data_IF_930521826492
#
_entry.id   IF_930521826492
#
_cell.length_a   1.000
_cell.length_b   1.000
_cell.length_c   1.000
_cell.angle_alpha   90.00
_cell.angle_beta   90.00
_cell.angle_gamma   90.00
#
_symmetry.space_group_name_H-M   'P 1'
#
loop_
_entity.id
_entity.type
_entity.pdbx_description
1 polymer ?
#
# COMPACT_ATOMS: atom_id res chain seq x y z
N UNK A 1 -5.41 -13.87 -30.39
CA UNK A 1 -3.69 -13.10 -30.28
C UNK A 1 -4.56 -12.20 -29.27
N UNK A 2 -4.07 -13.12 -27.79
CA UNK A 2 -4.15 -12.49 -26.44
C UNK A 2 -3.11 -11.60 -26.29
N UNK A 3 -3.34 -10.36 -26.29
CA UNK A 3 -2.92 -9.46 -25.61
C UNK A 3 -2.07 -9.91 -24.57
N UNK A 4 -0.82 -10.18 -24.13
CA UNK A 4 -0.53 -10.60 -22.98
C UNK A 4 -0.33 -9.05 -22.40
N UNK A 5 -0.88 -8.83 -21.52
CA UNK A 5 -1.05 -7.95 -20.59
C UNK A 5 -0.12 -7.52 -20.28
N UNK A 6 1.02 -6.70 -20.65
CA UNK A 6 2.16 -7.10 -20.21
C UNK A 6 1.93 -6.09 -18.40
N UNK A 7 2.35 -7.03 -17.64
CA UNK A 7 2.44 -6.76 -15.83
C UNK A 7 3.26 -5.84 -15.73
N UNK A 8 2.90 -4.51 -15.75
CA UNK A 8 3.89 -3.09 -15.84
C UNK A 8 3.72 -2.65 -14.12
N UNK A 9 5.09 -3.00 -14.02
CA UNK A 9 5.38 -2.41 -12.66
C UNK A 9 4.85 -1.38 -12.03
N UNK A 10 4.33 -1.47 -10.97
CA UNK A 10 3.70 -0.79 -10.12
C UNK A 10 4.32 -0.20 -8.89
N UNK A 11 4.09 0.97 -8.26
CA UNK A 11 4.24 1.69 -6.80
C UNK A 11 3.32 1.37 -6.17
N UNK A 12 3.43 0.84 -4.96
CA UNK A 12 2.13 0.88 -4.00
C UNK A 12 3.01 1.41 -2.72
N UNK A 13 1.94 2.43 -1.98
CA UNK A 13 2.43 3.40 -0.85
C UNK A 13 2.39 2.05 0.26
N UNK A 14 3.35 1.83 0.71
CA UNK A 14 3.15 1.22 1.39
C UNK A 14 3.38 1.68 3.33
N UNK A 15 2.34 2.01 4.09
CA UNK A 15 2.64 2.57 5.70
C UNK A 15 2.66 1.17 6.67
N UNK A 16 2.73 -0.07 5.96
CA UNK A 16 2.83 -1.20 6.99
C UNK A 16 1.60 -1.64 7.41
N UNK A 17 0.40 -0.93 7.41
CA UNK A 17 -1.02 -1.64 7.43
C UNK A 17 -1.68 -2.44 6.62
N UNK A 18 -2.81 -2.92 7.49
CA UNK A 18 -3.21 -4.61 6.34
C UNK A 18 -3.38 -4.25 5.14
N UNK A 19 -3.85 -2.99 4.86
CA UNK A 19 -4.23 -2.34 3.46
C UNK A 19 -3.26 -2.19 2.44
N UNK A 20 -2.71 -1.94 2.99
CA UNK A 20 -0.77 -1.89 2.34
C UNK A 20 -0.60 -3.31 2.02
N UNK A 21 -0.69 -4.31 2.99
CA UNK A 21 0.15 -5.48 2.62
C UNK A 21 -0.87 -6.43 2.10
N UNK A 22 -2.15 -6.33 1.76
CA UNK A 22 -3.33 -6.66 0.97
C UNK A 22 -3.07 -6.18 -0.55
N UNK A 23 -2.66 -4.78 -0.66
CA UNK A 23 -2.40 -4.29 -1.61
C UNK A 23 -0.92 -4.79 -2.46
N UNK A 24 -0.55 -5.32 -2.14
CA UNK A 24 1.63 -6.24 -2.02
C UNK A 24 0.73 -7.75 -2.74
N UNK A 25 0.16 -8.11 -1.83
CA UNK A 25 -0.87 -9.75 -2.05
C UNK A 25 -1.10 -9.94 -3.29
N UNK A 26 -1.83 -8.74 -3.63
CA UNK A 26 -2.90 -8.63 -4.77
C UNK A 26 -1.74 -8.45 -6.53
N UNK A 27 0.05 -7.71 -6.09
CA UNK A 27 0.79 -7.64 -6.49
C UNK A 27 1.14 -8.80 -7.63
N UNK A 28 0.82 -9.16 -8.75
CA UNK A 28 1.49 -10.32 -9.71
C UNK A 28 2.98 -10.34 -9.81
N UNK A 29 3.39 -9.04 -10.30
CA UNK A 29 4.87 -9.05 -10.51
C UNK A 29 5.36 -8.12 -9.69
N UNK A 30 6.26 -8.69 -8.24
CA UNK A 30 6.95 -7.82 -7.14
C UNK A 30 8.30 -8.04 -7.85
N UNK A 31 8.97 -8.04 -8.87
CA UNK A 31 10.48 -8.03 -8.99
C UNK A 31 10.47 -6.78 -9.45
N UNK A 32 9.40 -6.56 -10.68
CA UNK A 32 9.54 -5.10 -10.82
C UNK A 32 8.67 -4.04 -10.25
N UNK A 33 7.78 -4.47 -9.51
CA UNK A 33 7.37 -3.65 -8.73
C UNK A 33 7.76 -2.98 -7.30
N UNK A 34 7.33 -2.03 -6.80
CA UNK A 34 8.20 -1.12 -6.12
C UNK A 34 7.26 -0.44 -4.53
N UNK A 35 7.78 -0.95 -3.56
CA UNK A 35 7.23 -0.14 -2.40
C UNK A 35 7.98 1.08 -2.17
N UNK A 36 6.68 2.15 -1.82
CA UNK A 36 7.31 3.24 -1.36
C UNK A 36 6.84 3.61 0.37
N UNK A 37 7.79 4.18 0.99
CA UNK A 37 7.34 4.20 2.20
C UNK A 37 6.97 6.31 2.56
N UNK A 38 5.96 6.28 2.84
CA UNK A 38 5.18 7.68 2.87
C UNK A 38 5.98 8.52 3.63
N UNK A 39 6.55 9.75 4.15
CA UNK A 39 7.25 10.45 4.44
C UNK A 39 6.55 11.28 6.06
N UNK A 40 5.70 10.83 6.30
CA UNK A 40 4.53 10.92 7.81
C UNK A 40 4.61 9.78 8.44
N UNK A 41 5.24 8.87 7.81
CA UNK A 41 5.39 7.73 9.20
C UNK A 41 6.67 8.05 9.76
N UNK A 42 6.65 7.63 11.36
CA UNK A 42 7.06 8.02 12.31
C UNK A 42 9.01 7.22 12.17
N UNK A 43 9.81 7.85 12.83
CA UNK A 43 11.28 7.73 12.35
C UNK A 43 11.68 6.48 11.92
N UNK A 44 12.94 5.96 11.36
CA UNK A 44 13.34 4.92 10.75
C UNK A 44 13.26 3.53 11.65
N UNK A 45 13.11 3.50 12.36
CA UNK A 45 13.33 2.32 13.32
C UNK A 45 11.77 2.26 13.88
N UNK A 46 10.58 2.80 13.39
CA UNK A 46 9.36 2.75 14.02
C UNK A 46 9.06 1.16 13.27
N UNK A 47 8.38 0.50 14.32
CA UNK A 47 7.40 -1.14 14.06
C UNK A 47 6.35 -0.67 12.28
N UNK A 48 6.20 0.04 12.00
CA UNK A 48 5.42 0.94 10.83
C UNK A 48 6.91 0.37 9.90
N UNK A 49 7.61 1.07 9.70
CA UNK A 49 8.50 1.07 8.70
C UNK A 49 9.19 -0.54 8.58
N UNK A 50 9.37 -0.83 10.02
CA UNK A 50 10.15 -2.66 9.71
C UNK A 50 8.65 -3.55 9.25
N UNK A 51 7.56 -2.84 9.48
CA UNK A 51 6.53 -3.72 9.13
C UNK A 51 6.79 -3.58 6.87
N UNK A 52 6.40 -2.42 6.81
CA UNK A 52 7.19 -2.13 5.31
C UNK A 52 7.81 -2.96 5.03
N UNK A 53 9.28 -2.91 5.50
CA UNK A 53 10.59 -3.93 5.42
C UNK A 53 9.89 -5.21 5.24
N UNK A 54 9.27 -6.11 5.98
CA UNK A 54 9.01 -7.20 6.27
C UNK A 54 7.86 -7.00 5.03
N UNK A 55 6.65 -6.98 4.52
CA UNK A 55 6.10 -6.77 3.40
C UNK A 55 7.27 -6.74 1.97
N UNK A 56 7.85 -6.46 1.92
CA UNK A 56 8.85 -6.42 1.10
C UNK A 56 10.09 -7.67 1.26
N UNK A 57 10.11 -8.32 2.16
CA UNK A 57 11.26 -9.83 2.46
C UNK A 57 9.92 -10.25 1.93
N UNK A 58 9.14 -10.06 2.80
CA UNK A 58 8.21 -11.54 2.71
C UNK A 58 7.18 -12.09 0.79
N UNK A 59 7.22 -10.82 0.33
CA UNK A 59 6.93 -11.09 -0.97
C UNK A 59 7.51 -10.73 -2.10
N UNK A 60 8.90 -10.67 -1.77
CA UNK A 60 10.02 -10.53 -3.04
C UNK A 60 10.17 -9.28 -3.59
N UNK A 61 9.92 -8.31 -3.15
CA UNK A 61 9.79 -7.01 -3.47
C UNK A 61 11.10 -6.29 -3.37
N UNK A 62 11.69 -6.11 -4.29
CA UNK A 62 13.55 -4.74 -3.90
C UNK A 62 13.08 -4.00 -2.88
N UNK A 63 14.18 -3.57 -2.04
CA UNK A 63 14.21 -2.63 -1.25
C UNK A 63 13.41 -1.16 -1.01
N UNK A 64 12.68 -1.39 -0.01
CA UNK A 64 11.38 0.06 -0.18
C UNK A 64 12.17 1.18 -0.04
N UNK A 65 12.01 2.13 -1.07
CA UNK A 65 12.00 3.27 -1.42
C UNK A 65 11.24 4.57 0.02
N UNK A 66 12.20 5.29 0.35
CA UNK A 66 12.05 6.28 0.93
C UNK A 66 11.47 7.74 0.85
N UNK A 67 10.31 8.32 0.99
CA UNK A 67 10.04 9.81 0.59
C UNK A 67 10.97 10.70 1.11
N UNK A 68 11.43 11.58 0.20
CA UNK A 68 12.54 12.68 0.50
C UNK A 68 11.58 13.32 1.71
N UNK A 69 12.29 13.94 2.68
CA UNK A 69 12.18 14.12 3.97
C UNK A 69 11.37 15.87 3.88
N UNK A 70 9.93 15.92 4.08
CA UNK A 70 10.08 17.66 3.90
C UNK A 70 9.07 18.23 4.90
N UNK A 71 9.59 19.62 5.70
CA UNK A 71 8.66 19.73 6.61
C UNK A 71 7.26 19.59 6.73
N UNK A 72 6.35 19.48 7.78
CA UNK A 72 4.81 19.12 7.72
C UNK A 72 4.47 20.28 7.51
N UNK A 73 3.59 20.64 6.30
CA UNK A 73 2.73 22.01 6.72
C UNK A 73 1.22 21.36 5.93
N UNK A 74 0.25 22.30 5.81
CA UNK A 74 -1.19 21.84 5.24
C UNK A 74 -0.93 20.99 3.73
N UNK A 75 -1.73 19.88 3.01
CA UNK A 75 -1.62 19.73 1.92
C UNK A 75 -0.74 18.26 2.20
N UNK A 76 -0.84 17.68 3.29
CA UNK A 76 0.12 16.52 3.45
C UNK A 76 -0.19 15.00 2.84
N UNK A 77 -2.06 14.81 2.42
CA UNK A 77 -2.45 13.84 1.73
C UNK A 77 -2.18 14.07 0.27
N UNK A 78 -2.25 15.21 -0.27
CA UNK A 78 -1.70 15.93 -1.99
C UNK A 78 -0.65 15.49 -2.14
N UNK A 79 0.61 16.01 -0.98
CA UNK A 79 2.04 16.29 -1.40
C UNK A 79 2.45 14.68 -1.17
N UNK A 80 1.79 13.72 -0.52
CA UNK A 80 2.63 12.54 -0.12
C UNK A 80 2.20 11.48 -1.96
N UNK A 81 0.75 11.98 -2.34
CA UNK A 81 0.22 11.46 -4.06
C UNK A 81 0.87 11.70 -5.33
N UNK A 82 1.41 13.47 -4.82
CA UNK A 82 2.07 13.75 -6.36
C UNK A 82 3.95 12.97 -5.78
N UNK A 83 4.39 13.48 -4.81
CA UNK A 83 5.69 12.92 -4.42
C UNK A 83 5.77 11.43 -4.47
N UNK A 84 5.05 10.18 -4.61
CA UNK A 84 4.58 8.56 -4.94
C UNK A 84 4.23 9.12 -6.39
N UNK A 85 3.37 9.86 -7.31
CA UNK A 85 3.31 10.06 -8.48
C UNK A 85 4.87 10.13 -9.11
N UNK A 86 5.51 11.27 -8.55
CA UNK A 86 6.72 11.65 -9.32
C UNK A 86 7.45 10.73 -9.45
N UNK A 87 7.48 9.84 -8.33
CA UNK A 87 8.99 8.65 -8.49
C UNK A 87 8.38 7.49 -9.31
N UNK A 88 6.98 7.57 -9.19
CA UNK A 88 6.48 6.68 -10.33
C UNK A 88 7.00 6.96 -11.50
N UNK A 89 6.36 7.92 -11.89
CA UNK A 89 6.69 8.35 -13.18
C UNK A 89 8.24 8.43 -13.86
N UNK A 90 9.32 8.73 -13.03
CA UNK A 90 10.68 8.40 -13.15
C UNK A 90 11.28 7.02 -12.94
N UNK A 91 10.72 6.13 -12.18
CA UNK A 91 10.83 4.38 -12.66
C UNK A 91 10.17 4.22 -13.76
N UNK A 92 9.54 4.58 -14.01
CA UNK A 92 8.70 4.08 -15.28
C UNK A 92 7.81 2.97 -14.78
N UNK A 93 6.54 3.23 -13.90
CA UNK A 93 6.13 2.83 -13.15
C UNK A 93 4.38 3.35 -13.67
N UNK A 94 3.66 3.13 -14.48
CA UNK A 94 2.47 3.61 -14.88
C UNK A 94 1.67 3.94 -13.95
N UNK A 95 1.45 3.00 -12.61
CA UNK A 95 0.31 3.31 -11.62
C UNK A 95 0.95 3.23 -10.43
N UNK A 96 0.11 4.00 -9.39
CA UNK A 96 0.39 4.22 -8.07
C UNK A 96 -0.76 3.90 -7.35
N UNK A 97 -0.46 2.65 -6.54
CA UNK A 97 -1.34 1.94 -5.84
C UNK A 97 -1.56 2.63 -3.97
N UNK A 98 -2.76 4.00 -4.02
CA UNK A 98 -2.91 4.08 -2.57
C UNK A 98 -4.13 3.44 -2.07
N UNK A 99 -3.56 2.21 -1.58
CA UNK A 99 -4.00 1.03 -0.64
C UNK A 99 -5.02 1.88 0.52
N UNK A 100 -5.93 3.26 0.74
CA UNK A 100 -6.84 3.38 1.48
C UNK A 100 -8.32 3.11 1.31
N UNK A 101 -8.89 2.82 2.41
CA UNK A 101 -10.24 2.54 2.49
C UNK A 101 -10.93 3.15 3.80
N UNK A 102 -12.32 3.90 3.05
CA UNK A 102 -13.39 4.64 4.16
C UNK A 102 -14.25 3.51 4.66
N UNK A 103 -14.86 3.00 3.94
CA UNK A 103 -15.71 1.91 4.19
C UNK A 103 -17.00 2.69 3.95
N UNK A 104 -17.98 3.06 4.81
CA UNK A 104 -19.33 3.58 4.65
C UNK A 104 -18.86 5.11 4.43
N UNK A 105 -18.33 5.70 4.80
CA UNK A 105 -17.90 6.97 4.55
C UNK A 105 -17.67 7.65 3.36
N UNK A 106 -19.40 7.79 2.75
CA UNK A 106 -19.34 8.51 1.83
C UNK A 106 -18.42 10.06 1.70
N UNK A 107 -18.30 10.97 2.12
CA UNK A 107 -17.65 12.03 2.26
C UNK A 107 -16.09 12.11 1.97
N UNK A 108 -15.68 11.09 3.13
CA UNK A 108 -13.96 10.83 3.39
C UNK A 108 -13.88 9.84 1.79
N UNK A 109 -14.70 8.99 1.42
CA UNK A 109 -14.73 8.85 0.07
C UNK A 109 -14.67 9.53 -1.28
N UNK A 110 -15.68 10.22 -1.28
CA UNK A 110 -15.62 11.28 -2.12
C UNK A 110 -14.58 11.70 -2.17
N UNK A 111 -13.97 12.64 -1.13
CA UNK A 111 -12.88 13.45 -1.14
C UNK A 111 -11.47 12.59 -1.36
N UNK A 112 -11.37 11.19 -1.10
CA UNK A 112 -10.39 10.14 -1.54
C UNK A 112 -10.39 10.78 -3.40
N UNK A 113 -11.37 10.04 -3.98
CA UNK A 113 -11.72 9.63 -5.18
C UNK A 113 -11.33 11.01 -5.42
N UNK A 114 -11.40 12.06 -5.54
CA UNK A 114 -11.93 13.70 -6.32
C UNK A 114 -9.82 13.76 -6.06
N UNK A 115 -9.58 13.72 -5.00
CA UNK A 115 -7.90 13.60 -4.62
C UNK A 115 -6.90 13.03 -5.59
N UNK A 116 -7.73 11.92 -6.02
CA UNK A 116 -6.60 10.84 -6.59
C UNK A 116 -6.88 10.86 -8.37
N UNK A 117 -8.15 11.48 -8.50
CA UNK A 117 -8.36 11.97 -9.75
C UNK A 117 -7.48 13.32 -10.18
N UNK A 118 -8.01 13.78 -9.23
CA UNK A 118 -7.04 16.26 -9.88
C UNK A 118 -5.48 15.48 -9.67
N UNK A 119 -4.68 14.41 -8.67
CA UNK A 119 -3.51 14.77 -8.80
C UNK A 119 -2.82 13.59 -9.85
N UNK A 120 -3.93 12.73 -10.17
CA UNK A 120 -3.32 12.20 -11.59
C UNK A 120 -3.35 12.79 -12.88
N UNK A 121 -4.42 14.02 -12.76
CA UNK A 121 -4.32 14.97 -14.01
C UNK A 121 -3.17 15.83 -13.75
N UNK A 122 -2.55 16.15 -12.38
CA UNK A 122 -1.79 17.04 -12.30
C UNK A 122 -0.32 16.00 -12.63
N UNK A 123 -0.44 14.98 -11.74
CA UNK A 123 1.31 14.63 -12.61
C UNK A 123 0.93 14.25 -14.08
N UNK A 124 0.42 13.83 -14.80
CA UNK A 124 0.45 13.86 -16.69
C UNK A 124 0.72 15.06 -17.03
N UNK A 125 0.19 15.99 -16.64
CA UNK A 125 0.41 17.73 -17.52
C UNK A 125 2.10 17.82 -17.00
N UNK A 126 2.59 18.07 -15.81
CA UNK A 126 4.25 17.84 -15.33
C UNK A 126 5.09 16.96 -16.07
N UNK A 127 4.47 15.61 -16.40
CA UNK A 127 4.83 14.59 -16.92
C UNK A 127 5.28 14.49 -18.30
N UNK A 128 4.78 15.76 -19.13
CA UNK A 128 5.42 16.29 -20.50
C UNK A 128 6.34 15.56 -21.04
N UNK A 129 7.40 15.30 -20.64
CA UNK A 129 8.82 14.79 -21.35
C UNK A 129 8.94 13.84 -21.59
N UNK A 130 9.62 13.53 -22.83
CA UNK A 130 9.60 12.24 -22.72
C UNK A 130 10.58 10.81 -22.25
N UNK A 131 11.18 11.62 -21.04
CA UNK A 131 11.91 10.76 -19.98
C UNK A 131 10.90 10.67 -18.44
N UNK A 132 9.59 10.74 -18.87
CA UNK A 132 8.57 10.40 -18.15
C UNK A 132 7.01 9.73 -18.14
N UNK A 133 7.37 8.61 -17.49
CA UNK A 133 6.04 8.17 -18.22
C UNK A 133 4.79 7.91 -17.31
N UNK A 134 3.59 8.65 -18.05
CA UNK A 134 2.19 8.96 -17.71
C UNK A 134 1.52 8.34 -16.55
N UNK A 135 1.65 8.43 -15.34
CA UNK A 135 1.53 7.79 -14.02
C UNK A 135 -0.27 7.86 -13.68
N UNK A 136 -1.07 7.06 -13.13
CA UNK A 136 -2.46 7.33 -12.84
C UNK A 136 -2.45 6.69 -11.33
N UNK A 137 -3.35 7.27 -10.38
CA UNK A 137 -3.49 7.14 -9.15
C UNK A 137 -4.56 5.99 -8.64
N UNK A 138 -4.70 5.07 -8.07
CA UNK A 138 -5.84 3.84 -8.08
C UNK A 138 -5.82 3.81 -6.80
N UNK A 139 -7.08 3.74 -5.69
CA UNK A 139 -7.33 3.54 -4.30
C UNK A 139 -8.10 2.27 -4.57
N UNK A 140 -7.63 1.16 -4.48
CA UNK A 140 -8.36 -0.08 -5.23
C UNK A 140 -9.53 -1.10 -3.79
N UNK A 141 -9.27 -0.35 -2.79
CA UNK A 141 -9.69 -0.30 -1.34
C UNK A 141 -10.99 0.40 -0.75
N UNK A 142 -11.21 1.48 -1.66
CA UNK A 142 -11.65 3.10 -0.96
C UNK A 142 -13.05 3.10 -0.64
N UNK A 143 -13.85 1.65 -1.50
CA UNK A 143 -15.31 1.63 -0.52
C UNK A 143 -14.91 0.03 0.39
N UNK A 144 -14.22 -0.17 0.72
CA UNK A 144 -13.91 -1.46 1.48
C UNK A 144 -14.20 -1.41 3.23
N UNK A 145 -15.53 -1.65 3.33
CA UNK A 145 -14.91 -2.14 5.07
C UNK A 145 -14.54 -2.61 5.72
N UNK A 146 -14.05 -2.27 6.91
CA UNK A 146 -12.78 -3.12 7.99
C UNK A 146 -13.52 -4.30 8.05
N UNK A 147 -14.98 -5.05 7.75
CA UNK A 147 -15.07 -6.20 7.78
C UNK A 147 -14.66 -6.69 6.45
N UNK A 148 -15.13 -6.56 5.27
CA UNK A 148 -14.57 -6.46 4.02
C UNK A 148 -13.32 -6.47 3.75
N UNK A 149 -12.19 -5.81 4.22
CA UNK A 149 -10.83 -6.09 4.02
C UNK A 149 -10.40 -7.14 5.07
N UNK A 150 -11.02 -7.19 6.07
CA UNK A 150 -10.69 -8.30 6.88
C UNK A 150 -11.31 -9.84 6.14
N UNK A 151 -12.07 -9.55 5.39
CA UNK A 151 -12.55 -10.77 4.45
C UNK A 151 -11.49 -11.09 3.76
N UNK A 152 -11.09 -10.13 2.93
CA UNK A 152 -10.34 -9.95 1.45
C UNK A 152 -8.79 -10.25 2.57
N UNK A 153 -8.70 -9.70 2.99
CA UNK A 153 -7.21 -10.34 4.18
C UNK A 153 -7.08 -11.96 4.72
N UNK A 154 -8.27 -12.41 4.78
CA UNK A 154 -8.45 -14.10 5.46
C UNK A 154 -8.46 -14.63 3.87
N UNK A 155 -9.04 -14.25 2.45
CA UNK A 155 -8.51 -14.55 1.44
C UNK A 155 -7.75 -14.77 0.96
N UNK A 156 -6.81 -13.74 0.98
CA UNK A 156 -5.54 -13.85 0.59
C UNK A 156 -4.57 -14.69 2.15
N UNK A 157 -5.16 -15.40 2.78
CA UNK A 157 -4.11 -15.77 3.92
C UNK A 157 -2.59 -14.84 4.38
N UNK A 158 -3.32 -13.56 4.43
CA UNK A 158 -2.45 -12.41 4.62
C UNK A 158 -1.74 -12.85 6.25
N UNK A 159 -0.28 -12.46 6.31
CA UNK A 159 0.30 -12.83 7.18
C UNK A 159 0.13 -11.55 8.02
N UNK A 160 -0.50 -11.44 9.29
CA UNK A 160 -1.01 -10.36 10.15
C UNK A 160 0.23 -10.32 11.29
N UNK A 161 1.10 -11.20 11.23
CA UNK A 161 2.38 -10.76 12.31
C UNK A 161 3.42 -9.97 11.55
N UNK A 162 2.90 -9.52 10.23
CA UNK A 162 3.90 -8.72 9.21
C UNK A 162 3.99 -7.19 9.18
N UNK A 163 2.28 -7.09 9.57
CA UNK A 163 1.54 -5.62 9.89
C UNK A 163 2.05 -5.38 10.80
N UNK A 164 1.61 -3.73 10.57
CA UNK A 164 1.27 -2.66 12.15
C UNK A 164 0.44 -1.62 12.04
N UNK A 165 -0.55 -1.88 12.88
CA UNK A 165 -1.82 -1.04 13.17
C UNK A 165 -1.94 -0.28 14.50
N UNK A 166 -0.92 -0.47 15.09
CA UNK A 166 -0.85 0.02 16.62
C UNK A 166 -0.84 1.59 16.20
N UNK A 167 -1.20 2.30 17.14
CA UNK A 167 -1.02 4.06 17.41
C UNK A 167 -0.10 4.02 18.05
N UNK A 168 0.14 3.38 18.70
CA UNK A 168 1.69 3.21 19.59
C UNK A 168 3.06 2.80 18.35
N UNK A 169 4.48 3.88 18.84
CA UNK A 169 5.21 2.89 18.52
C UNK A 169 5.96 2.36 19.41
N UNK A 170 5.80 1.04 19.87
CA UNK A 170 6.05 0.07 21.22
C UNK A 170 6.44 -1.35 20.01
N UNK A 171 7.44 -1.94 21.09
CA UNK A 171 7.91 -3.50 20.34
C UNK A 171 6.77 -4.73 20.58
N UNK A 172 5.84 -4.05 21.05
CA UNK A 172 4.64 -4.86 20.51
C UNK A 172 3.49 -3.80 20.29
N UNK A 173 1.82 -4.42 19.83
CA UNK A 173 1.09 -3.98 19.93
C UNK A 173 0.33 -4.13 21.32
N UNK A 174 -0.27 -2.75 21.70
CA UNK A 174 -0.41 -2.00 23.07
C UNK A 174 -2.00 -3.28 23.13
N UNK A 175 -3.08 -3.63 22.19
CA UNK A 175 -3.79 -4.22 22.14
C UNK A 175 -5.07 -3.22 22.72
N UNK A 176 -5.04 -2.23 23.22
CA UNK A 176 -6.15 -1.40 23.87
C UNK A 176 -6.29 0.33 23.60
N UNK A 177 -5.30 0.32 21.98
CA UNK A 177 -5.89 1.34 20.96
C UNK A 177 -7.04 1.55 20.10
N UNK A 178 -7.40 2.43 19.39
CA UNK A 178 -9.10 1.84 18.79
C UNK A 178 -8.63 1.17 17.58
N UNK A 179 -7.51 1.36 16.54
CA UNK A 179 -7.04 0.69 15.76
C UNK A 179 -6.60 -0.85 16.31
N UNK A 180 -6.12 -0.90 17.44
CA UNK A 180 -5.73 -2.68 18.06
C UNK A 180 -7.09 -3.22 17.91
N UNK A 181 -8.36 -2.67 18.40
CA UNK A 181 -9.74 -3.22 18.50
C UNK A 181 -10.01 -3.46 17.10
N UNK A 182 -9.70 -2.54 16.23
CA UNK A 182 -10.16 -2.74 15.15
C UNK A 182 -9.72 -3.68 14.33
N UNK A 183 -8.37 -3.92 14.17
CA UNK A 183 -7.71 -5.37 13.95
C UNK A 183 -7.62 -6.59 14.66
N UNK A 184 -8.13 -6.30 15.63
CA UNK A 184 -8.00 -8.09 16.14
C UNK A 184 -8.79 -9.32 15.32
N UNK A 185 -9.61 -8.82 14.83
CA UNK A 185 -9.95 -10.38 14.13
C UNK A 185 -8.92 -10.59 13.12
N UNK A 186 -7.95 -9.90 12.77
CA UNK A 186 -7.13 -10.66 11.66
C UNK A 186 -5.90 -11.02 12.46
N UNK A 187 -5.67 -11.24 13.82
CA UNK A 187 -4.83 -12.48 14.85
C UNK A 187 -5.08 -13.63 14.81
N UNK A 188 -6.47 -13.69 14.41
CA UNK A 188 -7.15 -15.74 13.87
C UNK A 188 -6.32 -16.33 12.85
N UNK A 189 -6.31 -15.10 11.73
CA UNK A 189 -5.79 -15.86 9.99
C UNK A 189 -4.39 -16.33 10.80
N UNK A 190 -4.40 -17.40 9.83
CA UNK A 190 -3.04 -18.38 10.10
C UNK A 190 -3.03 -19.01 11.28
N UNK A 191 -4.07 -19.38 12.06
CA UNK A 191 -4.17 -20.24 13.06
C UNK A 191 -5.02 -22.01 11.99
N UNK A 192 -5.08 -21.41 11.24
CA UNK A 192 -5.41 -22.57 10.06
C UNK A 192 -4.63 -23.66 9.36
N UNK A 193 -4.35 -24.60 9.77
CA UNK A 193 -3.02 -25.19 8.63
C UNK A 193 -2.73 -24.64 7.47
N UNK A 194 -1.49 -24.37 7.51
CA UNK A 194 -0.63 -24.06 5.81
C UNK A 194 -1.49 -24.45 4.95
N UNK A 195 -1.46 -23.93 3.44
CA UNK A 195 -2.25 -24.73 2.71
C UNK A 195 -0.95 -25.13 2.12
N UNK A 196 -0.90 -26.17 1.07
CA UNK A 196 0.22 -27.00 0.46
C UNK A 196 0.69 -25.64 -0.54
N UNK A 197 1.78 -26.27 -0.80
CA UNK A 197 2.60 -24.89 -1.73
C UNK A 197 1.79 -25.34 -3.24
N UNK A 198 1.65 -24.00 -3.99
CA UNK A 198 1.10 -24.65 -5.33
C UNK A 198 2.43 -24.33 -5.75
N UNK A 199 2.73 -25.65 -6.17
CA UNK A 199 4.21 -25.64 -7.68
C UNK A 199 5.16 -26.47 -7.23
N UNK A 200 5.07 -27.94 -7.06
CA UNK A 200 5.73 -29.11 -7.52
C UNK A 200 5.68 -29.40 -8.26
N UNK A 201 5.63 -28.93 -9.67
CA UNK A 201 5.48 -30.12 -10.97
C UNK A 201 7.14 -31.03 -11.14
N UNK A 202 6.40 -32.50 -10.80
CA UNK A 202 7.55 -33.62 -11.24
C UNK A 202 7.42 -33.41 -12.42
#
# INVERSE_FOLDING_TARGET
MTQATTDRAILIIDDGAPASLAACLLCEDTASSLLWIPQDLPAPRSPRIEAVRRHADLLGFPAPLEAAEHPQPPLAIPRMLLAAASEAGRRGCPRVIWPIHHGDDLDDMARAADQAALLTHLARLEGDSPAHTPVSIHTPFLDLTDDQLIDLARDLDLPAEACWWCERESPEPCARCDSCRRWSPLLSIGRHSPAPARGATV
#
